data_IF_880106719527
#
_entry.id   IF_880106719527
#
_cell.length_a   1.000
_cell.length_b   1.000
_cell.length_c   1.000
_cell.angle_alpha   90.00
_cell.angle_beta   90.00
_cell.angle_gamma   90.00
#
_symmetry.space_group_name_H-M   'P 1'
#
loop_
_entity.id
_entity.type
_entity.pdbx_description
1 polymer ?
#
# COMPACT_ATOMS: atom_id res chain seq x y z
N UNK A 1 11.37 9.82 21.32
CA UNK A 1 11.49 10.75 20.08
C UNK A 1 10.56 9.89 19.58
N UNK A 2 9.22 9.75 19.01
CA UNK A 2 8.33 8.95 17.86
C UNK A 2 8.65 9.51 16.97
N UNK A 3 9.00 8.82 15.68
CA UNK A 3 9.14 10.12 14.33
C UNK A 3 7.88 9.36 13.68
N UNK A 4 7.25 10.26 13.16
CA UNK A 4 6.12 10.04 12.22
C UNK A 4 7.17 9.72 10.64
N UNK A 5 6.51 8.64 10.35
CA UNK A 5 6.89 8.10 8.78
C UNK A 5 5.73 7.87 7.96
N UNK A 6 5.63 8.62 7.07
CA UNK A 6 4.49 8.62 5.72
C UNK A 6 4.65 7.76 4.62
N UNK A 7 5.72 7.66 4.12
CA UNK A 7 6.53 6.82 3.68
C UNK A 7 7.35 6.12 3.33
N UNK A 8 7.25 4.82 3.34
CA UNK A 8 8.33 4.34 3.55
C UNK A 8 8.68 2.83 2.38
N UNK A 9 9.72 2.67 1.80
CA UNK A 9 10.42 1.34 1.25
C UNK A 9 10.69 0.16 2.37
N UNK A 10 9.71 -0.91 1.50
CA UNK A 10 10.31 -2.46 1.84
C UNK A 10 9.94 -3.29 0.96
N UNK A 11 10.68 -4.35 1.52
CA UNK A 11 10.78 -6.01 0.45
C UNK A 11 10.36 -6.36 0.83
N UNK A 12 9.41 -6.90 0.31
CA UNK A 12 8.43 -8.12 0.37
C UNK A 12 8.97 -9.53 -0.77
N UNK A 13 8.58 -10.91 -0.03
CA UNK A 13 8.79 -12.11 -1.07
C UNK A 13 7.95 -13.44 -0.40
N UNK A 14 7.00 -13.35 -1.29
CA UNK A 14 5.69 -14.55 -1.10
C UNK A 14 6.95 -15.84 -0.34
N UNK A 15 6.10 -17.21 0.13
CA UNK A 15 6.84 -18.03 0.48
C UNK A 15 6.62 -19.33 -1.18
N UNK A 16 8.12 -19.61 -1.27
CA UNK A 16 8.50 -20.39 -2.41
C UNK A 16 7.66 -21.72 -1.52
N UNK A 17 7.12 -22.49 -3.47
CA UNK A 17 6.07 -24.23 -2.84
C UNK A 17 7.35 -24.95 -2.75
N UNK A 18 7.03 -26.08 -2.17
CA UNK A 18 7.77 -27.32 -1.79
C UNK A 18 8.01 -27.86 -2.86
N UNK A 19 8.85 -28.59 -2.95
CA UNK A 19 8.96 -29.52 -3.85
C UNK A 19 8.26 -30.83 -3.83
N UNK A 20 7.65 -31.26 -5.09
CA UNK A 20 7.57 -32.72 -5.09
C UNK A 20 8.68 -34.13 -4.49
N UNK A 21 7.95 -35.01 -4.24
CA UNK A 21 8.65 -35.58 -3.69
C UNK A 21 9.36 -37.21 -4.96
N UNK A 22 10.14 -37.86 -4.68
CA UNK A 22 10.20 -38.60 -5.94
C UNK A 22 10.57 -39.92 -4.96
N UNK A 23 9.84 -40.67 -4.99
CA UNK A 23 9.66 -42.34 -3.52
C UNK A 23 8.75 -43.55 -4.15
N UNK A 24 9.07 -44.47 -4.24
CA UNK A 24 8.95 -45.82 -4.23
C UNK A 24 8.72 -46.22 -3.50
N UNK A 25 7.28 -47.27 -3.06
CA UNK A 25 6.53 -47.92 -2.05
C UNK A 25 7.90 -48.93 -1.84
N UNK A 26 8.20 -49.15 -1.13
CA UNK A 26 8.82 -50.10 -0.50
C UNK A 26 8.25 -51.16 0.99
N UNK A 27 7.89 -52.18 0.86
CA UNK A 27 7.78 -53.02 2.22
C UNK A 27 8.00 -54.28 2.02
N UNK A 28 8.24 -54.95 3.05
CA UNK A 28 8.72 -56.79 3.08
C UNK A 28 7.87 -57.38 2.11
N UNK A 29 8.56 -57.90 0.81
CA UNK A 29 8.17 -59.31 0.23
C UNK A 29 7.33 -58.04 -1.28
N UNK A 30 7.58 -57.10 -1.11
CA UNK A 30 7.24 -56.16 -1.93
C UNK A 30 8.56 -55.55 -3.06
N UNK A 31 8.93 -56.47 -3.98
CA UNK A 31 10.25 -56.01 -4.99
C UNK A 31 10.12 -54.67 -5.79
N UNK A 32 8.58 -54.12 -6.32
CA UNK A 32 8.28 -53.65 -7.42
C UNK A 32 7.44 -52.40 -6.67
N UNK A 33 7.30 -51.82 -5.98
CA UNK A 33 6.33 -51.00 -5.32
C UNK A 33 6.00 -49.72 -6.52
N UNK A 34 4.73 -49.49 -6.71
CA UNK A 34 5.02 -48.40 -7.43
C UNK A 34 5.14 -46.54 -6.61
N UNK A 35 4.90 -45.90 -7.50
CA UNK A 35 5.26 -44.55 -7.17
C UNK A 35 4.71 -44.05 -5.96
N UNK A 36 5.58 -43.52 -4.79
CA UNK A 36 4.21 -43.25 -3.53
C UNK A 36 5.07 -41.60 -2.96
N UNK A 37 5.97 -40.66 -3.83
CA UNK A 37 5.54 -39.28 -3.81
C UNK A 37 4.51 -38.66 -3.76
N UNK A 38 4.56 -38.08 -2.15
CA UNK A 38 3.75 -36.79 -2.31
C UNK A 38 4.01 -35.62 -2.73
N UNK A 39 3.18 -34.53 -2.93
CA UNK A 39 3.37 -33.53 -3.42
C UNK A 39 3.94 -32.46 -2.39
N UNK A 40 4.47 -31.17 -2.96
CA UNK A 40 4.89 -30.20 -1.96
C UNK A 40 3.69 -29.28 -1.98
N UNK A 41 3.89 -28.85 -0.03
CA UNK A 41 3.28 -27.76 -0.15
C UNK A 41 2.62 -26.66 -0.85
N UNK A 42 2.15 -25.69 -0.91
CA UNK A 42 2.18 -24.18 -1.54
C UNK A 42 2.87 -23.35 0.10
N UNK A 43 3.86 -22.54 -0.96
CA UNK A 43 4.04 -21.17 0.02
C UNK A 43 3.03 -20.44 0.65
N UNK A 44 3.55 -19.48 1.25
CA UNK A 44 2.28 -18.51 2.07
C UNK A 44 2.32 -17.63 1.59
N UNK A 45 1.06 -16.90 1.27
CA UNK A 45 0.76 -15.74 0.46
C UNK A 45 1.76 -14.42 1.32
N UNK A 46 1.97 -12.89 0.93
CA UNK A 46 2.00 -11.72 1.63
C UNK A 46 0.76 -11.30 1.64
N UNK A 47 -0.25 -10.81 2.93
CA UNK A 47 -1.30 -9.80 2.63
C UNK A 47 -0.71 -8.88 3.36
N UNK A 48 -1.88 -7.55 2.98
CA UNK A 48 -1.86 -6.11 3.59
C UNK A 48 -2.70 -6.13 4.59
N UNK A 49 -3.15 -5.90 5.76
CA UNK A 49 -4.20 -5.68 6.40
C UNK A 49 -4.26 -4.24 7.45
N UNK A 50 -5.47 -3.66 6.93
CA UNK A 50 -5.63 -2.31 6.92
C UNK A 50 -5.85 -2.14 8.41
N UNK A 51 -5.30 -1.65 9.54
CA UNK A 51 -5.62 -1.41 10.74
C UNK A 51 -6.14 0.16 11.52
N UNK A 52 -6.76 -0.13 12.01
CA UNK A 52 -7.80 1.60 12.97
C UNK A 52 -6.50 1.76 14.28
N UNK A 53 -5.72 0.70 14.19
CA UNK A 53 -4.70 1.32 15.49
C UNK A 53 -3.48 1.89 15.26
N UNK A 54 -3.74 1.22 14.08
CA UNK A 54 -1.87 2.10 13.40
C UNK A 54 -2.27 3.14 12.76
N UNK A 55 -1.33 4.61 12.73
CA UNK A 55 -1.08 6.05 12.67
C UNK A 55 -0.07 6.27 12.16
N UNK A 56 1.07 5.51 12.00
CA UNK A 56 2.44 6.05 11.37
C UNK A 56 2.84 4.29 10.26
N UNK A 57 3.85 4.41 9.94
CA UNK A 57 4.63 3.87 8.77
C UNK A 57 6.04 3.45 9.68
N UNK A 58 6.12 4.32 10.83
CA UNK A 58 7.88 4.09 11.77
C UNK A 58 7.98 2.64 11.82
N UNK A 59 7.17 1.57 12.53
CA UNK A 59 7.48 0.15 12.30
C UNK A 59 8.24 -0.34 10.88
N UNK A 60 8.12 -0.12 10.39
CA UNK A 60 8.47 -0.36 8.62
C UNK A 60 9.63 0.55 8.30
N UNK A 61 10.26 1.47 8.96
CA UNK A 61 11.67 1.62 9.05
C UNK A 61 12.73 1.09 9.40
N UNK A 62 11.89 0.32 11.08
CA UNK A 62 13.33 -0.86 11.52
C UNK A 62 13.45 -2.40 10.69
N UNK A 63 11.96 -2.49 10.11
CA UNK A 63 11.89 -3.84 9.85
C UNK A 63 11.78 -3.62 8.47
N UNK A 64 12.68 -3.92 7.46
CA UNK A 64 12.32 -3.12 5.80
C UNK A 64 12.02 -4.16 4.76
N UNK A 65 12.25 -5.65 5.47
CA UNK A 65 12.35 -7.27 4.81
C UNK A 65 10.98 -7.31 5.42
N UNK A 66 10.13 -8.46 4.68
CA UNK A 66 9.30 -9.47 4.78
C UNK A 66 9.16 -10.31 3.98
N UNK A 67 9.41 -11.62 4.28
CA UNK A 67 8.99 -12.77 3.93
C UNK A 67 8.32 -13.88 4.44
N UNK A 68 7.22 -14.57 3.46
CA UNK A 68 6.43 -15.25 3.98
C UNK A 68 7.17 -16.64 4.10
N UNK A 69 6.85 -18.12 4.84
CA UNK A 69 6.69 -18.97 4.97
C UNK A 69 6.67 -19.79 3.52
N UNK A 70 7.80 -20.52 3.77
CA UNK A 70 8.18 -21.81 2.38
C UNK A 70 6.74 -22.77 2.55
N UNK A 71 6.44 -23.69 1.46
CA UNK A 71 6.07 -24.68 1.82
C UNK A 71 6.87 -25.63 1.85
N UNK A 72 6.72 -26.59 2.74
CA UNK A 72 7.16 -27.73 2.56
C UNK A 72 7.25 -28.93 1.67
N UNK A 73 8.82 -29.48 1.77
CA UNK A 73 8.74 -30.43 0.23
C UNK A 73 7.98 -31.58 0.62
N UNK A 74 7.40 -32.76 -0.26
CA UNK A 74 6.40 -33.64 -0.42
C UNK A 74 7.30 -34.88 0.37
N UNK A 75 6.93 -35.74 0.84
CA UNK A 75 7.66 -36.96 1.62
C UNK A 75 7.08 -38.23 0.63
N UNK A 76 8.03 -39.32 1.15
CA UNK A 76 7.35 -40.80 1.06
C UNK A 76 6.41 -40.94 1.54
N UNK A 77 5.61 -42.20 0.98
CA UNK A 77 4.16 -42.20 1.45
C UNK A 77 3.07 -41.54 0.85
N UNK A 78 3.15 -40.81 0.20
CA UNK A 78 2.16 -39.97 -0.42
C UNK A 78 1.84 -38.99 0.78
N UNK A 79 3.04 -38.59 1.54
CA UNK A 79 2.63 -37.59 2.27
C UNK A 79 3.05 -36.17 1.67
N UNK A 80 2.21 -35.26 1.97
CA UNK A 80 1.70 -34.20 0.91
C UNK A 80 2.76 -33.08 1.79
N UNK A 81 3.97 -32.45 1.79
CA UNK A 81 4.05 -30.94 2.74
C UNK A 81 3.25 -30.21 2.99
N UNK A 82 3.58 -29.48 4.19
CA UNK A 82 2.53 -28.87 4.59
C UNK A 82 2.54 -27.09 3.81
N UNK A 83 1.55 -26.43 3.85
CA UNK A 83 1.59 -25.37 2.96
C UNK A 83 2.35 -24.39 4.13
N UNK A 84 2.87 -23.49 3.54
CA UNK A 84 3.11 -22.29 4.32
C UNK A 84 2.30 -21.04 4.92
N UNK A 85 2.57 -20.75 6.12
CA UNK A 85 1.56 -19.77 6.37
C UNK A 85 1.81 -18.08 6.00
N UNK A 86 0.55 -17.51 5.80
CA UNK A 86 0.25 -16.10 5.16
C UNK A 86 0.85 -15.48 6.09
N UNK A 87 1.99 -14.23 5.81
CA UNK A 87 2.19 -13.34 5.91
C UNK A 87 1.16 -12.27 6.28
N UNK A 88 1.04 -11.58 6.87
CA UNK A 88 -0.19 -10.24 7.04
C UNK A 88 0.75 -9.06 8.04
N UNK A 89 0.66 -8.18 7.08
CA UNK A 89 1.10 -7.00 7.65
C UNK A 89 0.63 -5.84 7.72
N UNK A 90 0.34 -5.40 9.11
CA UNK A 90 -0.29 -4.20 9.28
C UNK A 90 -0.16 -3.24 9.18
N UNK A 91 -0.81 -2.12 8.30
CA UNK A 91 -0.57 -0.78 7.81
C UNK A 91 -1.88 0.01 8.63
N UNK A 92 -1.40 1.47 8.28
CA UNK A 92 -2.86 2.21 8.45
C UNK A 92 -3.95 2.48 7.59
N UNK A 93 -5.01 2.34 8.01
CA UNK A 93 -6.45 3.02 7.18
C UNK A 93 -5.70 4.17 6.11
N UNK A 94 -5.83 4.01 5.20
CA UNK A 94 -5.39 4.88 3.86
C UNK A 94 -3.97 4.84 3.37
N UNK A 95 -3.43 3.68 3.79
CA UNK A 95 -1.97 3.12 2.86
C UNK A 95 -1.83 3.04 1.53
N UNK A 96 -1.38 3.80 0.72
CA UNK A 96 -1.07 3.54 -0.74
C UNK A 96 -0.12 2.42 -0.57
N UNK A 97 -0.03 1.56 -1.57
CA UNK A 97 0.95 0.92 -1.76
C UNK A 97 1.53 0.61 -3.41
N UNK A 98 2.42 1.17 -3.83
CA UNK A 98 2.63 1.34 -5.15
C UNK A 98 4.33 0.28 -5.49
N UNK A 99 4.41 0.23 -6.45
CA UNK A 99 5.93 -1.00 -6.70
C UNK A 99 6.59 0.69 -6.76
N UNK A 100 7.98 -0.18 -6.70
CA UNK A 100 8.85 0.87 -6.33
C UNK A 100 9.64 1.03 -7.41
N UNK A 101 9.76 0.35 -8.45
CA UNK A 101 10.10 0.49 -9.99
C UNK A 101 9.35 1.62 -10.85
N UNK A 102 7.87 1.24 -10.74
CA UNK A 102 7.10 1.69 -11.71
C UNK A 102 6.28 3.10 -11.49
N UNK A 103 6.03 3.01 -10.19
CA UNK A 103 5.27 3.82 -9.15
C UNK A 103 3.72 3.74 -9.41
N UNK A 104 3.49 2.49 -10.15
CA UNK A 104 2.11 1.79 -10.51
C UNK A 104 1.56 1.49 -9.11
N UNK A 105 0.07 2.02 -8.83
CA UNK A 105 -0.26 1.31 -7.48
C UNK A 105 -1.17 0.22 -7.41
N UNK A 106 -0.50 -0.62 -6.51
CA UNK A 106 -1.16 -2.29 -6.18
C UNK A 106 -1.84 -2.49 -5.57
N UNK A 107 -2.22 -1.66 -4.49
CA UNK A 107 -3.26 -1.49 -3.67
C UNK A 107 -3.87 -0.24 -2.98
N UNK A 108 -4.74 -0.14 -2.90
CA UNK A 108 -5.21 1.07 -1.55
C UNK A 108 -5.64 0.53 -0.62
N UNK A 109 -5.45 0.69 0.61
CA UNK A 109 -6.29 -0.12 2.12
C UNK A 109 -6.86 1.24 2.73
N UNK A 110 -8.29 1.75 2.37
CA UNK A 110 -8.23 3.21 2.49
C UNK A 110 -9.84 2.35 3.47
N UNK A 111 -10.28 0.99 3.36
CA UNK A 111 -11.42 0.46 4.57
C UNK A 111 -10.83 -0.57 5.64
N UNK A 112 -11.07 -0.13 6.88
CA UNK A 112 -10.59 -0.46 7.80
C UNK A 112 -11.05 -1.83 7.92
N UNK A 113 -10.19 -2.85 8.62
CA UNK A 113 -10.04 -4.10 8.88
C UNK A 113 -10.07 -4.84 6.98
N UNK A 114 -10.20 -4.12 6.25
CA UNK A 114 -9.63 -4.90 5.12
C UNK A 114 -8.56 -6.02 5.14
N UNK A 115 -8.44 -6.82 4.27
CA UNK A 115 -6.99 -8.08 4.03
C UNK A 115 -6.96 -7.99 2.78
N UNK A 116 -6.04 -7.76 2.16
CA UNK A 116 -5.69 -7.69 0.65
C UNK A 116 -4.70 -8.83 0.61
N UNK A 117 -4.62 -9.56 -0.27
CA UNK A 117 -3.07 -10.69 -0.65
C UNK A 117 -2.68 -9.95 -2.21
N UNK A 118 -1.56 -9.41 -1.19
CA UNK A 118 -0.47 -8.66 -2.66
C UNK A 118 0.55 -9.47 -3.31
N UNK A 119 1.08 -10.36 -2.83
CA UNK A 119 1.68 -11.78 -3.36
C UNK A 119 1.37 -12.62 -2.92
N UNK A 120 1.05 -13.74 -4.16
CA UNK A 120 0.82 -15.14 -4.01
C UNK A 120 1.84 -16.06 -3.52
N UNK A 121 1.50 -16.90 -2.52
CA UNK A 121 2.85 -17.81 -2.46
C UNK A 121 2.57 -18.86 -4.06
N UNK A 122 4.47 -19.59 -3.64
CA UNK A 122 4.27 -20.11 -4.94
C UNK A 122 3.55 -21.87 -5.09
N UNK A 123 3.31 -22.29 -5.81
CA UNK A 123 2.89 -23.68 -5.55
C UNK A 123 3.46 -24.98 -5.48
N UNK A 124 3.46 -25.66 -4.83
CA UNK A 124 3.96 -26.60 -4.37
C UNK A 124 3.77 -27.74 -5.71
N UNK A 125 5.07 -28.30 -5.64
CA UNK A 125 5.63 -29.39 -6.97
C UNK A 125 4.83 -31.18 -6.83
N UNK A 126 4.77 -30.98 -7.94
CA UNK A 126 4.11 -32.69 -8.05
C UNK A 126 4.96 -34.00 -7.71
N UNK A 127 4.27 -34.54 -7.00
CA UNK A 127 5.06 -35.96 -6.72
C UNK A 127 5.36 -37.29 -7.58
N UNK A 128 6.28 -37.68 -8.12
CA UNK A 128 6.62 -38.76 -8.68
C UNK A 128 5.03 -39.29 -9.74
N UNK A 129 4.26 -39.46 -8.29
CA UNK A 129 3.16 -40.51 -8.43
C UNK A 129 1.95 -39.66 -9.49
N UNK A 130 1.63 -38.60 -10.02
CA UNK A 130 0.91 -38.01 -10.76
C UNK A 130 1.79 -38.10 -12.24
N UNK A 131 2.96 -38.60 -12.45
CA UNK A 131 3.46 -38.79 -13.91
C UNK A 131 3.11 -40.45 -14.50
N UNK A 132 2.82 -41.38 -13.35
CA UNK A 132 2.62 -42.48 -13.30
C UNK A 132 1.90 -42.80 -14.43
N UNK A 133 1.70 -43.79 -16.00
CA UNK A 133 1.13 -44.26 -17.00
C UNK A 133 0.99 -45.51 -16.93
N UNK A 134 -0.24 -46.13 -17.54
CA UNK A 134 -0.17 -47.46 -18.28
C UNK A 134 1.21 -48.07 -18.83
N UNK A 135 1.75 -46.99 -19.07
CA UNK A 135 3.24 -47.47 -19.80
C UNK A 135 4.50 -47.36 -19.10
N UNK A 136 4.18 -46.22 -18.44
CA UNK A 136 5.39 -46.00 -17.72
C UNK A 136 4.74 -45.81 -16.14
N UNK A 137 5.10 -47.32 -15.46
CA UNK A 137 4.62 -47.14 -13.73
C UNK A 137 5.59 -47.23 -13.05
N UNK A 138 6.96 -46.30 -13.49
CA UNK A 138 7.83 -46.18 -12.02
C UNK A 138 8.67 -45.13 -12.71
N UNK A 139 7.93 -43.58 -12.79
CA UNK A 139 8.49 -42.47 -13.37
C UNK A 139 9.67 -41.87 -12.01
N UNK A 140 10.49 -41.77 -12.41
CA UNK A 140 11.90 -41.06 -11.53
C UNK A 140 12.11 -39.85 -11.84
N UNK A 141 11.12 -38.89 -11.67
CA UNK A 141 10.97 -37.67 -11.43
C UNK A 141 9.87 -36.94 -10.97
N UNK A 142 10.14 -35.81 -10.14
CA UNK A 142 9.16 -35.49 -9.38
C UNK A 142 9.12 -33.87 -9.99
N UNK A 143 8.34 -32.69 -9.82
CA UNK A 143 8.33 -31.59 -9.84
C UNK A 143 8.44 -30.59 -9.03
N UNK A 144 9.50 -30.09 -9.11
CA UNK A 144 10.25 -28.56 -7.93
C UNK A 144 8.70 -27.89 -7.72
N UNK A 145 8.80 -26.88 -6.63
CA UNK A 145 8.03 -26.09 -6.21
C UNK A 145 8.20 -24.71 -6.42
N UNK A 146 7.43 -24.16 -7.27
CA UNK A 146 7.30 -22.46 -7.84
C UNK A 146 8.09 -21.74 -6.65
N UNK A 147 9.14 -21.10 -7.37
CA UNK A 147 9.89 -19.89 -6.71
C UNK A 147 9.34 -18.66 -6.84
N UNK A 148 9.33 -17.85 -5.61
CA UNK A 148 9.00 -16.63 -6.03
C UNK A 148 9.58 -15.43 -5.89
N UNK A 149 9.53 -14.76 -6.47
CA UNK A 149 10.37 -13.20 -6.89
C UNK A 149 10.12 -12.36 -5.58
N UNK A 150 10.86 -11.45 -5.14
CA UNK A 150 11.51 -10.10 -4.14
C UNK A 150 10.94 -8.92 -4.98
N UNK A 151 9.61 -8.52 -4.54
CA UNK A 151 9.16 -7.31 -5.16
C UNK A 151 9.53 -6.25 -3.86
N UNK A 152 9.87 -5.12 -4.63
CA UNK A 152 9.89 -3.86 -3.68
C UNK A 152 8.69 -2.90 -3.71
N UNK A 153 8.06 -2.66 -2.65
CA UNK A 153 6.64 -1.89 -2.20
C UNK A 153 7.23 -0.21 -1.93
N UNK A 154 6.66 0.40 -2.27
CA UNK A 154 6.65 2.15 -1.47
C UNK A 154 5.15 2.35 -0.91
N UNK A 155 5.35 2.30 0.21
CA UNK A 155 3.82 2.24 1.10
C UNK A 155 3.86 4.05 1.15
N UNK A 156 2.60 4.70 1.35
CA UNK A 156 2.52 5.80 1.36
C UNK A 156 1.18 6.32 2.38
N UNK A 157 1.27 7.11 3.03
CA UNK A 157 -0.13 7.37 3.45
C UNK A 157 -0.61 8.62 2.90
N UNK A 158 -2.05 7.94 2.36
CA UNK A 158 -3.03 9.45 1.93
C UNK A 158 -3.20 10.43 2.49
N UNK A 159 -3.47 10.59 4.17
CA UNK A 159 -3.81 11.25 4.84
C UNK A 159 -2.86 11.50 6.23
N UNK A 160 -2.64 12.79 6.32
CA UNK A 160 -1.74 13.03 7.12
C UNK A 160 -2.66 13.09 8.49
N UNK A 161 -3.66 13.88 8.51
CA UNK A 161 -5.11 14.02 9.45
C UNK A 161 -6.02 14.14 8.66
N UNK A 162 -7.17 13.83 9.75
CA UNK A 162 -8.63 13.95 9.13
C UNK A 162 -8.60 15.65 9.02
N UNK A 163 -8.03 16.11 10.28
CA UNK A 163 -8.15 17.67 10.35
C UNK A 163 -6.90 18.55 10.77
N UNK A 164 -7.02 19.67 9.85
CA UNK A 164 -5.78 20.53 9.26
C UNK A 164 -6.22 22.16 10.29
N UNK A 165 -5.41 22.26 11.60
CA UNK A 165 -5.47 23.33 11.82
C UNK A 165 -4.61 24.88 11.05
N UNK A 166 -5.41 25.71 10.46
CA UNK A 166 -4.86 26.74 10.06
C UNK A 166 -5.55 28.07 10.30
N UNK A 167 -4.63 28.66 10.86
CA UNK A 167 -4.53 30.45 10.96
C UNK A 167 -3.43 30.90 11.25
N UNK A 168 -2.74 32.28 11.56
CA UNK A 168 -1.86 33.20 11.80
C UNK A 168 -1.27 32.34 13.00
N UNK A 169 0.03 33.20 13.26
CA UNK A 169 1.01 32.56 14.35
C UNK A 169 0.08 33.25 15.39
N UNK A 170 0.51 32.19 16.66
CA UNK A 170 0.25 32.80 17.96
C UNK A 170 -1.51 32.90 18.08
N UNK A 171 -2.23 32.73 17.29
CA UNK A 171 -3.54 32.34 17.64
C UNK A 171 -4.27 31.48 18.47
N UNK A 172 -2.72 30.29 18.56
CA UNK A 172 -3.17 29.23 19.93
C UNK A 172 -3.96 28.12 19.22
N UNK A 173 -3.11 27.80 17.64
CA UNK A 173 -3.37 26.60 17.01
C UNK A 173 -2.34 25.39 18.39
N UNK A 174 -1.46 25.11 18.25
CA UNK A 174 -0.78 24.41 19.19
C UNK A 174 -1.16 24.45 20.65
N UNK A 175 -1.66 24.99 20.65
CA UNK A 175 -2.32 24.96 22.49
C UNK A 175 -3.87 24.62 22.70
N UNK A 176 -4.63 24.78 21.12
CA UNK A 176 -5.98 23.93 20.93
C UNK A 176 -5.24 22.70 20.80
N UNK A 177 -4.72 22.14 20.07
CA UNK A 177 -3.80 20.52 19.60
C UNK A 177 -3.50 20.38 21.28
N UNK A 178 -2.98 20.58 22.11
CA UNK A 178 -2.26 20.14 23.44
C UNK A 178 -3.28 20.11 24.54
N UNK A 179 -5.07 20.61 24.29
CA UNK A 179 -6.07 20.58 25.15
C UNK A 179 -6.21 19.55 24.83
N UNK A 180 -6.96 19.20 23.32
CA UNK A 180 -8.02 18.45 23.02
C UNK A 180 -7.30 17.19 22.77
N UNK A 181 -6.51 16.88 22.75
CA UNK A 181 -5.53 15.73 22.80
C UNK A 181 -5.30 15.41 23.81
N UNK A 182 -5.70 13.58 24.17
CA UNK A 182 -5.51 12.59 24.96
C UNK A 182 -4.17 12.60 25.55
N UNK A 183 -2.96 12.53 24.90
CA UNK A 183 -1.76 12.03 24.79
C UNK A 183 -0.48 13.54 23.94
N UNK A 184 0.45 13.45 25.07
CA UNK A 184 1.73 14.83 24.49
C UNK A 184 1.17 15.10 22.93
N UNK A 185 1.04 15.81 22.48
CA UNK A 185 1.19 16.10 20.26
C UNK A 185 2.56 15.54 20.26
N UNK A 186 2.95 14.60 19.17
CA UNK A 186 4.28 13.94 18.43
C UNK A 186 3.98 14.75 17.23
N UNK A 187 5.60 15.41 18.08
CA UNK A 187 6.23 16.29 16.73
C UNK A 187 6.59 14.91 15.47
N UNK A 188 6.01 15.47 13.91
CA UNK A 188 6.12 14.03 13.02
C UNK A 188 7.80 15.25 12.27
N UNK A 189 8.47 14.12 12.25
CA UNK A 189 9.78 15.11 11.60
C UNK A 189 9.41 14.25 9.79
N UNK A 190 8.67 15.00 9.04
CA UNK A 190 8.84 14.87 7.65
C UNK A 190 10.66 15.30 6.97
N UNK A 191 10.96 14.34 6.37
CA UNK A 191 12.35 14.34 5.35
C UNK A 191 12.38 15.11 4.54
N UNK A 192 11.07 15.62 3.90
CA UNK A 192 10.99 17.13 2.74
C UNK A 192 10.37 18.19 3.56
N UNK A 193 10.16 18.53 4.79
CA UNK A 193 9.34 19.84 5.62
C UNK A 193 10.91 20.55 6.52
N UNK A 194 11.09 21.98 5.80
CA UNK A 194 11.42 22.58 6.68
C UNK A 194 11.00 22.91 8.21
N UNK A 195 9.34 22.60 8.15
CA UNK A 195 8.66 22.99 9.26
C UNK A 195 8.10 21.29 9.59
N UNK A 196 8.16 20.94 10.88
CA UNK A 196 7.56 19.90 11.32
C UNK A 196 5.65 19.72 11.76
N UNK A 197 4.97 19.44 11.30
CA UNK A 197 3.61 19.45 11.47
C UNK A 197 3.58 18.77 13.28
N UNK A 198 2.84 19.44 13.96
CA UNK A 198 2.91 18.85 15.46
C UNK A 198 0.88 18.09 15.08
N UNK A 199 1.16 16.41 15.52
CA UNK A 199 -0.16 15.58 15.32
C UNK A 199 -0.45 15.78 16.76
N UNK A 200 -2.05 15.39 16.66
CA UNK A 200 -2.63 15.18 18.00
C UNK A 200 -3.80 13.96 17.85
N UNK A 201 -3.84 13.43 18.48
CA UNK A 201 -4.93 12.48 18.41
C UNK A 201 -6.04 12.80 19.88
N UNK A 202 -7.60 12.75 18.98
CA UNK A 202 -8.53 13.05 19.94
C UNK A 202 -9.80 11.70 19.58
N UNK A 203 -9.64 11.19 20.87
CA UNK A 203 -10.79 10.13 20.82
C UNK A 203 -12.17 10.54 21.57
N UNK A 204 -12.98 10.66 20.32
CA UNK A 204 -14.54 10.89 20.38
C UNK A 204 -15.14 10.24 19.93
N UNK A 205 -16.45 9.68 20.99
CA UNK A 205 -17.25 8.86 20.82
C UNK A 205 -17.14 7.42 20.19
N UNK A 206 -15.20 6.95 20.43
CA UNK A 206 -15.36 5.66 20.30
C UNK A 206 -14.47 5.79 18.96
N UNK A 207 -14.28 6.99 18.35
CA UNK A 207 -13.50 7.23 17.31
C UNK A 207 -12.26 7.94 17.56
N UNK A 208 -11.22 7.98 16.80
CA UNK A 208 -9.91 8.81 16.68
C UNK A 208 -10.08 9.50 15.47
N UNK A 209 -9.25 10.59 16.08
CA UNK A 209 -9.82 11.79 14.90
C UNK A 209 -8.19 12.54 14.71
N UNK A 210 -7.63 12.15 14.09
CA UNK A 210 -5.99 12.65 14.19
C UNK A 210 -6.19 14.17 13.63
N UNK A 211 -5.61 15.32 14.15
CA UNK A 211 -5.65 16.58 14.15
C UNK A 211 -4.00 16.97 14.02
N UNK A 212 -3.46 17.70 12.89
CA UNK A 212 -2.38 18.50 12.23
C UNK A 212 -2.49 19.79 12.93
N UNK A 213 -1.51 20.40 13.60
CA UNK A 213 -0.75 21.66 13.61
C UNK A 213 -0.33 22.20 12.84
N UNK A 214 -0.63 22.59 11.23
CA UNK A 214 -0.50 23.46 10.38
C UNK A 214 0.82 24.86 10.09
N UNK A 215 1.86 24.89 10.31
CA UNK A 215 2.50 25.98 10.51
C UNK A 215 3.22 26.38 9.39
N UNK A 216 3.16 27.67 9.38
CA UNK A 216 3.23 28.73 7.94
C UNK A 216 2.70 28.58 7.02
N UNK A 217 1.44 29.19 7.01
CA UNK A 217 1.02 29.34 5.71
C UNK A 217 0.59 30.70 5.61
N UNK A 218 1.10 31.38 6.47
CA UNK A 218 1.21 33.29 6.20
C UNK A 218 2.91 33.78 6.38
N UNK A 219 4.10 32.77 6.35
CA UNK A 219 5.16 34.22 6.58
C UNK A 219 6.10 33.06 5.37
N UNK A 220 5.77 34.14 4.21
CA UNK A 220 6.81 34.08 2.89
C UNK A 220 6.08 33.41 1.54
N UNK A 221 4.82 32.98 1.81
CA UNK A 221 4.50 32.94 -0.24
C UNK A 221 3.91 33.20 -0.76
N UNK A 222 3.82 34.19 -0.45
CA UNK A 222 4.11 36.32 -1.29
C UNK A 222 4.94 35.93 -2.00
N UNK A 223 6.22 36.00 -1.65
CA UNK A 223 7.22 36.49 -1.88
C UNK A 223 8.18 35.42 -2.88
N UNK A 224 7.91 34.47 -2.88
CA UNK A 224 8.34 33.15 -3.86
C UNK A 224 9.75 32.46 -3.67
N UNK A 225 9.97 32.57 -2.29
CA UNK A 225 10.99 32.04 -1.71
C UNK A 225 10.25 30.40 -0.94
N UNK A 226 10.33 29.90 -2.41
CA UNK A 226 10.08 27.74 -2.46
C UNK A 226 9.95 27.00 -1.04
N UNK A 227 8.67 27.13 -0.13
CA UNK A 227 8.91 26.79 0.79
C UNK A 227 7.07 26.17 1.19
N UNK A 228 6.70 26.83 -0.13
CA UNK A 228 5.07 26.59 -0.58
C UNK A 228 4.74 24.70 -0.91
N UNK A 229 5.10 24.95 -1.79
CA UNK A 229 4.32 23.91 -2.25
C UNK A 229 4.83 22.04 -2.01
N UNK A 230 5.48 21.77 -1.00
CA UNK A 230 5.89 20.61 -0.22
C UNK A 230 4.96 20.60 0.90
N UNK A 231 4.70 21.51 1.68
CA UNK A 231 4.14 22.12 2.64
C UNK A 231 2.47 21.84 2.26
N UNK A 232 2.25 22.27 1.01
CA UNK A 232 0.54 22.34 0.87
C UNK A 232 0.40 21.12 0.10
N UNK A 233 0.98 20.04 0.08
CA UNK A 233 0.76 18.61 -0.27
C UNK A 233 0.04 18.37 1.47
N UNK A 234 1.06 18.97 2.35
CA UNK A 234 0.38 18.19 3.78
C UNK A 234 -1.32 18.66 4.09
N UNK A 235 -1.77 19.82 3.70
CA UNK A 235 -3.16 20.56 3.92
C UNK A 235 -3.66 20.08 2.69
N UNK A 236 -3.05 19.81 1.41
CA UNK A 236 -3.95 18.69 0.66
C UNK A 236 -4.57 17.80 1.09
N UNK A 237 -3.71 16.63 2.07
CA UNK A 237 -4.15 15.32 2.51
C UNK A 237 -5.21 15.66 4.26
N UNK A 238 -5.43 17.00 4.41
CA UNK A 238 -6.81 16.45 5.82
C UNK A 238 -8.03 16.63 4.97
N UNK A 239 -8.89 16.15 5.72
CA UNK A 239 -10.17 16.27 5.05
C UNK A 239 -11.59 17.47 5.41
N UNK A 240 -11.13 18.19 6.50
CA UNK A 240 -11.80 18.95 6.93
C UNK A 240 -10.64 20.24 7.77
N UNK A 241 -11.05 21.47 7.80
CA UNK A 241 -9.95 22.42 8.16
C UNK A 241 -10.47 22.93 9.22
N UNK A 242 -9.96 23.41 10.44
CA UNK A 242 -10.47 24.62 11.71
C UNK A 242 -9.65 25.80 11.41
N UNK A 243 -10.02 26.40 10.81
CA UNK A 243 -9.65 28.20 10.77
C UNK A 243 -9.89 28.46 12.06
N UNK A 244 -8.57 29.01 12.74
CA UNK A 244 -8.35 29.53 14.23
C UNK A 244 -8.23 30.61 13.94
N UNK A 245 -9.01 31.66 14.71
CA UNK A 245 -8.47 33.03 14.79
C UNK A 245 -8.47 33.46 16.13
N UNK A 246 -7.86 34.25 16.53
CA UNK A 246 -7.78 35.47 17.43
C UNK A 246 -8.88 36.35 17.48
N UNK A 247 -9.99 36.00 18.30
CA UNK A 247 -11.08 36.48 18.44
C UNK A 247 -10.67 37.88 19.22
N UNK A 248 -10.08 37.93 20.09
CA UNK A 248 -9.96 39.08 20.67
C UNK A 248 -9.18 40.29 20.01
N UNK A 249 -8.11 39.89 19.23
CA UNK A 249 -7.33 40.95 18.23
C UNK A 249 -6.51 40.92 19.42
N UNK A 250 -5.84 40.12 19.78
CA UNK A 250 -4.61 40.31 21.24
C UNK A 250 -2.93 40.86 20.69
N UNK A 251 -3.05 40.75 19.58
CA UNK A 251 -1.70 40.72 18.88
C UNK A 251 -1.99 41.83 17.45
N UNK A 252 -3.62 43.40 18.15
CA UNK A 252 -3.17 44.27 17.00
C UNK A 252 -3.98 44.33 15.81
N UNK A 253 -3.99 43.22 15.61
CA UNK A 253 -4.75 42.49 14.10
C UNK A 253 -6.16 42.79 14.57
N UNK A 254 -7.16 42.53 13.39
CA UNK A 254 -8.12 42.53 13.07
C UNK A 254 -8.74 41.24 12.62
N UNK A 255 -9.41 40.45 13.42
CA UNK A 255 -10.02 39.07 13.20
C UNK A 255 -11.04 38.44 11.68
N UNK A 256 -11.63 39.66 11.44
CA UNK A 256 -12.28 39.93 10.19
C UNK A 256 -11.02 40.01 9.04
N UNK A 257 -10.40 40.77 8.74
CA UNK A 257 -9.48 40.93 8.06
C UNK A 257 -8.38 39.75 8.05
N UNK A 258 -7.90 38.83 8.67
CA UNK A 258 -7.43 37.69 9.36
C UNK A 258 -7.87 36.33 8.87
N UNK A 259 -9.25 36.91 8.73
CA UNK A 259 -10.18 35.41 8.45
C UNK A 259 -10.26 36.11 6.76
N UNK A 260 -10.19 36.80 5.89
CA UNK A 260 -9.93 36.83 4.62
C UNK A 260 -8.82 37.09 3.83
N UNK A 261 -7.76 37.41 4.82
CA UNK A 261 -6.46 36.96 4.01
C UNK A 261 -6.31 35.35 4.21
N UNK A 262 -6.67 34.82 5.10
CA UNK A 262 -6.14 33.14 4.95
C UNK A 262 -7.02 32.43 3.80
N UNK A 263 -8.41 32.68 3.75
CA UNK A 263 -9.21 32.12 2.73
C UNK A 263 -8.61 32.90 1.07
N UNK A 264 -8.37 33.72 1.02
CA UNK A 264 -7.43 34.52 -0.46
C UNK A 264 -6.26 33.78 -0.39
N UNK A 265 -5.61 33.13 0.50
CA UNK A 265 -4.36 32.34 0.79
C UNK A 265 -4.96 30.84 0.23
N UNK A 266 -5.53 30.38 1.09
CA UNK A 266 -6.44 29.33 0.66
C UNK A 266 -6.61 29.22 -1.06
N UNK A 267 -7.22 30.23 -1.02
CA UNK A 267 -8.24 30.18 -2.24
C UNK A 267 -6.94 29.92 -3.73
N UNK A 268 -5.38 30.69 -3.54
CA UNK A 268 -4.64 30.11 -4.33
C UNK A 268 -3.88 28.91 -4.76
N UNK A 269 -4.65 28.39 -3.82
CA UNK A 269 -3.88 26.74 -2.91
C UNK A 269 -5.24 25.72 -4.12
N UNK A 270 -5.85 25.87 -4.95
CA UNK A 270 -6.94 24.77 -6.06
C UNK A 270 -7.78 23.68 -5.27
N UNK A 271 -7.15 23.10 -4.70
CA UNK A 271 -8.52 21.73 -4.12
C UNK A 271 -8.54 22.49 -2.35
N UNK A 272 -7.64 23.21 -1.85
CA UNK A 272 -8.05 23.16 -0.97
C UNK A 272 -8.90 24.80 -0.02
N UNK A 273 -9.19 25.31 -1.37
CA UNK A 273 -10.67 26.35 -1.51
C UNK A 273 -11.91 25.81 -1.42
N UNK A 274 -11.77 24.53 -2.13
CA UNK A 274 -13.29 23.69 -1.50
C UNK A 274 -13.40 22.77 -0.18
N UNK A 275 -12.02 22.74 0.86
CA UNK A 275 -12.54 21.91 1.73
C UNK A 275 -13.41 22.61 2.67
N UNK A 276 -13.86 21.76 3.23
CA UNK A 276 -15.55 22.19 4.30
C UNK A 276 -14.07 22.81 5.50
N UNK A 277 -14.89 23.78 6.35
CA UNK A 277 -14.20 24.12 7.20
C UNK A 277 -14.83 24.84 8.35
N UNK A 278 -14.38 24.66 9.61
CA UNK A 278 -15.03 25.03 10.09
C UNK A 278 -14.14 26.18 11.23
N UNK A 279 -14.92 27.56 11.53
CA UNK A 279 -14.11 28.43 11.98
C UNK A 279 -14.34 28.50 13.86
N UNK A 280 -13.26 28.84 13.82
CA UNK A 280 -12.70 28.60 15.92
C UNK A 280 -12.12 29.88 16.07
N UNK A 281 -13.20 30.39 16.67
CA UNK A 281 -12.89 32.05 17.51
C UNK A 281 -12.23 31.57 18.41
N UNK A 282 -10.99 31.35 18.87
CA UNK A 282 -9.89 31.39 20.05
C UNK A 282 -9.80 32.75 21.08
N UNK A 283 -9.29 32.71 22.19
CA UNK A 283 -9.23 33.87 23.44
C UNK A 283 -10.32 34.47 23.22
N UNK A 284 -11.30 33.51 23.60
CA UNK A 284 -13.26 34.09 24.26
C UNK A 284 -12.92 34.65 25.66
N UNK A 285 -11.69 34.85 26.45
CA UNK A 285 -11.68 34.57 27.56
C UNK A 285 -11.05 36.52 27.71
N UNK A 286 -10.81 36.78 26.54
CA UNK A 286 -9.98 38.24 26.97
C UNK A 286 -11.33 39.56 26.12
N UNK A 287 -11.22 40.59 26.44
CA UNK A 287 -12.49 41.66 26.37
C UNK A 287 -12.53 41.64 24.95
N UNK A 288 -13.35 42.17 24.17
CA UNK A 288 -13.93 42.76 23.37
C UNK A 288 -14.13 41.01 22.52
N UNK A 289 -14.10 39.99 22.86
CA UNK A 289 -14.47 38.82 22.04
C UNK A 289 -15.65 38.51 21.60
N UNK A 290 -16.44 39.19 22.55
CA UNK A 290 -18.00 38.83 21.92
C UNK A 290 -18.44 39.65 21.03
N UNK A 291 -18.02 41.04 20.84
CA UNK A 291 -18.57 42.12 20.12
C UNK A 291 -17.65 41.60 18.54
N UNK A 292 -16.38 41.43 18.78
CA UNK A 292 -15.83 40.57 17.20
C UNK A 292 -16.69 38.68 16.78
N UNK A 293 -16.82 38.59 17.77
CA UNK A 293 -17.64 37.32 17.25
C UNK A 293 -18.86 37.68 16.22
N UNK A 294 -19.46 38.94 17.05
CA UNK A 294 -21.07 39.27 16.11
C UNK A 294 -20.33 40.11 14.64
N UNK A 295 -19.63 40.79 14.72
CA UNK A 295 -19.14 41.26 13.52
C UNK A 295 -18.40 40.08 12.42
N UNK A 296 -17.53 39.25 13.06
CA UNK A 296 -17.24 38.12 12.12
C UNK A 296 -18.91 37.35 11.76
N UNK A 297 -19.60 37.11 12.58
CA UNK A 297 -20.75 36.46 11.73
C UNK A 297 -21.56 37.38 10.55
N UNK A 298 -21.93 38.28 11.18
CA UNK A 298 -21.99 39.27 10.25
C UNK A 298 -21.32 38.91 8.62
N UNK A 299 -20.43 39.38 9.16
CA UNK A 299 -19.35 39.03 7.36
C UNK A 299 -19.52 38.28 7.09
N UNK A 300 -19.32 36.68 7.60
CA UNK A 300 -19.68 35.42 7.04
C UNK A 300 -20.96 35.57 6.26
N UNK A 301 -22.44 36.13 6.46
CA UNK A 301 -23.52 36.34 6.58
C UNK A 301 -23.45 37.56 4.75
N UNK A 302 -22.53 38.36 4.88
CA UNK A 302 -22.87 38.93 3.64
C UNK A 302 -21.95 38.74 2.49
N UNK A 303 -20.53 37.52 2.62
CA UNK A 303 -20.26 36.47 1.80
C UNK A 303 -20.91 35.50 1.56
N UNK A 304 -21.74 35.34 2.18
CA UNK A 304 -22.49 33.92 1.73
C UNK A 304 -22.33 32.52 2.39
N UNK A 305 -21.45 32.85 3.13
CA UNK A 305 -20.44 31.43 3.46
C UNK A 305 -21.35 31.05 4.85
N UNK A 306 -21.75 30.12 4.93
CA UNK A 306 -22.50 28.68 6.14
C UNK A 306 -20.97 28.49 6.69
N UNK A 307 -20.39 28.54 7.11
CA UNK A 307 -19.62 28.50 8.08
C UNK A 307 -19.92 27.49 9.67
N UNK A 308 -19.60 26.68 9.81
CA UNK A 308 -20.18 26.51 11.43
C UNK A 308 -18.96 27.37 12.22
N UNK A 309 -19.34 27.86 13.54
CA UNK A 309 -18.57 29.25 14.33
C UNK A 309 -19.01 28.66 15.63
N UNK A 310 -17.41 28.14 16.16
CA UNK A 310 -17.62 27.89 17.58
C UNK A 310 -16.30 28.87 18.19
N UNK A 311 -16.90 29.63 19.45
CA UNK A 311 -16.34 30.50 20.09
C UNK A 311 -15.76 29.26 21.08
N UNK A 312 -14.24 29.07 21.35
CA UNK A 312 -13.88 28.43 22.18
C UNK A 312 -12.39 29.26 23.08
N UNK A 313 -11.97 29.05 24.42
CA UNK A 313 -10.95 29.48 25.43
C UNK A 313 -10.04 28.27 25.16
N UNK A 314 -8.61 28.01 25.08
CA UNK A 314 -7.82 26.86 24.94
C UNK A 314 -7.15 27.61 26.34
N UNK A 315 -6.82 28.84 27.26
CA UNK A 315 -7.04 28.76 28.41
C UNK A 315 -7.49 28.34 29.50
N UNK A 316 -8.80 28.97 29.17
CA UNK A 316 -10.42 28.05 30.01
C UNK A 316 -10.45 26.78 29.97
N UNK A 317 -10.04 26.11 28.85
CA UNK A 317 -10.85 24.91 28.44
C UNK A 317 -12.15 24.70 27.96
N UNK A 318 -12.56 25.83 27.65
CA UNK A 318 -14.21 26.00 27.21
C UNK A 318 -14.49 25.76 25.82
N UNK A 319 -15.71 25.32 25.48
CA UNK A 319 -16.20 25.08 24.27
C UNK A 319 -15.82 23.88 23.25
N UNK A 320 -14.76 23.24 23.70
CA UNK A 320 -14.36 22.30 23.21
C UNK A 320 -15.23 20.83 22.44
N UNK A 321 -15.83 20.76 23.53
CA UNK A 321 -16.88 19.63 23.57
C UNK A 321 -17.87 19.66 22.36
N UNK A 322 -18.72 20.54 22.14
CA UNK A 322 -19.39 21.24 20.83
C UNK A 322 -18.51 21.05 19.76
N UNK A 323 -17.10 21.93 19.51
CA UNK A 323 -16.55 21.80 18.36
C UNK A 323 -16.14 19.93 18.03
N UNK A 324 -15.61 19.51 18.81
CA UNK A 324 -15.17 18.14 18.88
C UNK A 324 -16.35 17.50 17.76
N UNK A 325 -17.92 17.57 18.74
CA UNK A 325 -18.97 16.71 18.45
C UNK A 325 -19.25 16.97 17.24
N UNK A 326 -18.92 18.64 16.30
CA UNK A 326 -19.37 18.65 15.01
C UNK A 326 -18.13 18.54 14.15
N UNK A 327 -17.08 18.34 14.71
CA UNK A 327 -15.96 17.88 14.09
C UNK A 327 -16.45 16.68 13.38
N UNK A 328 -16.35 15.42 13.99
CA UNK A 328 -16.81 14.37 13.91
C UNK A 328 -18.34 14.15 12.76
N UNK A 329 -19.04 14.58 13.62
CA UNK A 329 -20.39 14.75 12.60
C UNK A 329 -19.99 14.95 11.14
N UNK A 330 -19.11 15.83 10.30
CA UNK A 330 -18.74 16.65 9.75
C UNK A 330 -17.79 15.62 8.50
N UNK A 331 -16.99 15.20 9.69
CA UNK A 331 -15.86 13.83 9.25
C UNK A 331 -16.85 12.59 8.65
N UNK A 332 -17.78 12.28 9.13
CA UNK A 332 -18.88 11.08 8.99
C UNK A 332 -19.45 11.73 7.35
N UNK A 333 -19.81 12.92 7.29
CA UNK A 333 -20.56 13.41 5.86
C UNK A 333 -20.03 13.54 5.09
N UNK A 334 -18.70 13.58 5.44
CA UNK A 334 -17.53 13.69 4.29
C UNK A 334 -17.69 12.44 3.26
N UNK A 335 -17.27 12.45 2.01
CA UNK A 335 -16.75 11.28 1.21
C UNK A 335 -15.75 11.24 1.59
N UNK A 336 -15.39 9.31 1.19
CA UNK A 336 -14.13 8.78 2.06
C UNK A 336 -12.72 9.39 0.89
N UNK A 337 -11.77 9.41 1.38
CA UNK A 337 -10.73 10.08 0.67
C UNK A 337 -10.60 9.52 -0.72
N UNK A 338 -9.58 10.53 -1.65
CA UNK A 338 -9.54 9.93 -3.17
C UNK A 338 -9.24 8.28 -3.00
N UNK A 339 -10.15 7.33 -3.91
CA UNK A 339 -9.58 6.01 -3.71
C UNK A 339 -8.84 5.72 -5.29
N UNK A 340 -7.43 5.18 -5.09
CA UNK A 340 -6.70 5.04 -6.13
C UNK A 340 -7.50 3.51 -6.41
N UNK A 341 -7.41 3.69 -8.49
CA UNK A 341 -7.54 2.16 -8.85
C UNK A 341 -6.18 1.52 -8.83
N UNK A 342 -6.56 0.15 -8.91
CA UNK A 342 -5.19 -0.50 -9.15
C UNK A 342 -5.05 -0.88 -10.41
N UNK A 343 -3.45 -0.31 -10.66
CA UNK A 343 -2.89 -0.49 -11.90
C UNK A 343 -2.59 -1.89 -12.20
N UNK A 344 -1.77 -2.13 -11.06
CA UNK A 344 -0.86 -3.73 -11.08
C UNK A 344 -1.24 -4.54 -10.29
N UNK A 345 -1.72 -5.82 -11.20
CA UNK A 345 -2.08 -7.04 -9.71
C UNK A 345 -1.21 -8.21 -9.89
N UNK A 346 -0.80 -8.47 -9.28
CA UNK A 346 0.29 -9.70 -9.47
C UNK A 346 -0.39 -11.02 -9.28
N UNK A 347 -1.79 -10.89 -9.69
CA UNK A 347 -2.19 -12.44 -9.55
C UNK A 347 -1.77 -13.52 -10.57
N UNK A 348 -1.01 -14.69 -10.03
CA UNK A 348 -0.67 -15.69 -10.53
C UNK A 348 -1.41 -16.72 -11.27
N UNK A 349 -2.75 -15.87 -12.01
CA UNK A 349 -3.72 -16.81 -12.47
C UNK A 349 -3.11 -16.96 -14.19
N UNK A 350 -2.21 -16.58 -14.30
CA UNK A 350 -1.38 -16.26 -15.71
C UNK A 350 -1.96 -17.82 -16.40
N UNK A 351 -2.70 -17.72 -17.33
CA UNK A 351 -3.36 -19.21 -18.27
C UNK A 351 -2.26 -20.01 -18.65
N UNK A 352 -1.97 -21.09 -18.07
CA UNK A 352 -0.88 -22.24 -19.10
C UNK A 352 -0.98 -21.94 -20.16
N UNK A 353 0.25 -21.92 -21.17
CA UNK A 353 0.12 -21.62 -22.23
C UNK A 353 0.29 -19.95 -23.23
N UNK A 354 -0.06 -19.53 -22.22
CA UNK A 354 0.28 -18.08 -23.18
C UNK A 354 1.76 -17.78 -23.06
N UNK A 355 2.08 -17.25 -24.04
CA UNK A 355 3.15 -16.83 -24.78
C UNK A 355 3.22 -16.13 -26.02
N UNK A 356 4.23 -15.54 -26.29
CA UNK A 356 4.45 -15.10 -27.76
C UNK A 356 5.61 -15.58 -28.13
N UNK A 357 5.89 -15.21 -29.74
CA UNK A 357 7.05 -15.84 -30.08
C UNK A 357 7.64 -14.28 -31.11
N UNK A 358 8.99 -13.77 -30.99
CA UNK A 358 9.55 -12.79 -31.25
C UNK A 358 10.55 -12.93 -32.13
N UNK A 359 11.20 -12.44 -33.31
CA UNK A 359 12.43 -13.03 -33.87
C UNK A 359 12.85 -12.03 -33.65
N UNK A 360 14.09 -12.11 -33.25
CA UNK A 360 15.34 -11.30 -33.15
C UNK A 360 16.40 -11.64 -33.76
N UNK A 361 16.41 -11.29 -35.19
CA UNK A 361 17.78 -11.50 -36.02
C UNK A 361 17.30 -13.06 -36.48
N UNK A 362 18.85 -13.60 -36.03
CA UNK A 362 18.48 -14.97 -36.31
C UNK A 362 17.66 -16.06 -35.35
N UNK A 363 17.81 -15.54 -34.58
CA UNK A 363 17.13 -16.21 -33.13
C UNK A 363 15.33 -16.17 -33.13
N UNK A 364 14.58 -17.06 -32.60
CA UNK A 364 13.44 -17.29 -32.24
C UNK A 364 13.20 -17.15 -30.22
N UNK A 365 12.68 -15.79 -29.73
CA UNK A 365 12.62 -15.53 -28.61
C UNK A 365 11.07 -16.14 -28.45
N UNK A 366 10.94 -17.19 -27.29
CA UNK A 366 9.52 -17.12 -26.75
C UNK A 366 9.39 -16.70 -25.42
N UNK A 367 8.72 -15.74 -25.46
CA UNK A 367 8.62 -14.82 -24.23
C UNK A 367 7.09 -15.09 -23.72
N UNK A 368 7.05 -14.42 -22.26
CA UNK A 368 5.92 -14.86 -21.44
C UNK A 368 5.86 -15.87 -20.25
N UNK A 369 5.11 -15.35 -19.04
CA UNK A 369 4.97 -15.78 -17.98
C UNK A 369 5.03 -17.41 -18.01
N UNK A 370 4.15 -17.90 -18.09
CA UNK A 370 4.06 -19.13 -18.63
C UNK A 370 5.03 -20.08 -19.27
N UNK A 371 5.81 -19.28 -19.81
CA UNK A 371 7.26 -19.85 -20.06
C UNK A 371 8.55 -20.00 -19.27
N UNK A 372 8.82 -18.77 -18.27
CA UNK A 372 9.61 -18.73 -16.98
C UNK A 372 8.60 -19.81 -16.06
N UNK A 373 7.27 -19.93 -15.78
CA UNK A 373 6.88 -20.90 -14.76
C UNK A 373 7.10 -22.14 -15.56
N UNK A 374 7.20 -22.85 -16.79
CA UNK A 374 7.56 -23.88 -17.31
C UNK A 374 8.96 -24.33 -17.09
N UNK A 375 9.98 -23.45 -17.27
CA UNK A 375 11.40 -23.55 -16.79
C UNK A 375 12.00 -23.92 -16.01
N UNK A 376 11.39 -22.78 -15.35
CA UNK A 376 11.37 -23.04 -13.46
C UNK A 376 10.88 -24.74 -12.88
N UNK A 377 9.97 -25.59 -13.53
CA UNK A 377 9.45 -26.15 -13.19
C UNK A 377 10.11 -27.50 -13.71
N UNK A 378 11.22 -27.55 -14.21
CA UNK A 378 11.93 -28.78 -15.00
C UNK A 378 13.49 -28.95 -14.64
N UNK A 379 13.67 -29.71 -14.11
CA UNK A 379 14.87 -30.42 -14.34
C UNK A 379 15.96 -30.76 -15.34
N UNK A 380 16.83 -29.47 -16.16
CA UNK A 380 17.69 -29.70 -16.87
C UNK A 380 18.52 -30.96 -17.25
N UNK A 381 18.72 -31.68 -16.09
CA UNK A 381 19.76 -32.36 -15.53
C UNK A 381 18.89 -33.91 -16.02
N UNK A 382 17.54 -34.11 -15.62
CA UNK A 382 17.07 -35.48 -15.99
C UNK A 382 16.42 -35.61 -17.22
N UNK A 383 16.73 -36.69 -17.71
CA UNK A 383 15.95 -36.88 -19.23
C UNK A 383 14.78 -36.97 -19.47
N UNK A 384 13.79 -37.43 -18.04
CA UNK A 384 12.81 -37.64 -18.10
C UNK A 384 11.96 -36.39 -17.49
N UNK A 385 12.27 -35.45 -17.12
CA UNK A 385 11.87 -33.98 -16.95
C UNK A 385 12.06 -32.90 -18.20
N UNK A 386 13.27 -33.55 -18.80
CA UNK A 386 13.34 -32.91 -20.45
C UNK A 386 12.24 -33.38 -21.65
N UNK A 387 11.86 -34.86 -21.59
CA UNK A 387 11.32 -35.35 -22.11
C UNK A 387 9.40 -34.79 -22.15
N UNK A 388 9.20 -34.41 -20.46
CA UNK A 388 8.02 -33.90 -19.82
C UNK A 388 7.84 -32.78 -20.71
N UNK A 389 9.09 -31.41 -20.32
CA UNK A 389 9.35 -30.40 -21.19
C UNK A 389 8.94 -30.15 -22.75
N UNK A 390 9.52 -30.95 -23.17
CA UNK A 390 9.17 -30.90 -24.83
C UNK A 390 7.62 -31.37 -25.18
N UNK A 391 7.25 -32.01 -24.46
CA UNK A 391 5.05 -32.83 -24.41
C UNK A 391 4.85 -31.65 -24.17
N UNK A 392 5.01 -30.86 -23.06
CA UNK A 392 4.59 -29.79 -22.26
C UNK A 392 4.44 -28.34 -23.65
N UNK A 393 5.41 -28.60 -24.54
CA UNK A 393 5.60 -27.23 -25.32
C UNK A 393 5.20 -27.66 -26.61
N UNK A 394 4.71 -28.99 -27.21
CA UNK A 394 4.28 -28.93 -27.81
C UNK A 394 2.41 -29.05 -27.66
N UNK A 395 2.00 -29.90 -27.04
CA UNK A 395 0.36 -29.30 -25.89
C UNK A 395 0.18 -28.27 -26.09
N UNK A 396 1.45 -26.72 -25.73
CA UNK A 396 0.91 -25.65 -26.06
C UNK A 396 1.29 -24.91 -27.01
N UNK A 397 1.56 -25.63 -28.40
CA UNK A 397 1.55 -25.21 -29.48
C UNK A 397 2.47 -24.47 -29.92
N UNK A 398 3.38 -24.84 -29.09
CA UNK A 398 4.77 -23.69 -29.31
C UNK A 398 5.82 -23.82 -30.56
N UNK A 399 5.70 -25.17 -30.61
CA UNK A 399 5.99 -25.48 -32.19
C UNK A 399 5.37 -25.03 -33.12
N UNK A 400 4.43 -25.04 -33.40
CA UNK A 400 3.07 -24.31 -34.23
C UNK A 400 3.55 -22.97 -34.35
N UNK A 401 3.51 -22.23 -33.35
CA UNK A 401 3.67 -20.94 -33.08
C UNK A 401 5.39 -20.74 -34.22
N UNK A 402 6.23 -21.36 -33.57
CA UNK A 402 7.76 -21.32 -34.03
C UNK A 402 7.73 -21.41 -35.56
N UNK A 403 7.18 -22.09 -36.23
CA UNK A 403 7.01 -22.59 -37.72
C UNK A 403 5.83 -21.39 -38.30
N UNK A 404 5.18 -21.01 -37.60
CA UNK A 404 4.18 -20.12 -38.08
C UNK A 404 5.11 -18.77 -38.68
N UNK A 405 6.04 -18.24 -37.26
CA UNK A 405 7.18 -17.36 -36.90
C UNK A 405 8.12 -17.60 -38.43
N UNK A 406 8.24 -18.89 -38.94
CA UNK A 406 9.28 -19.19 -39.96
C UNK A 406 10.70 -20.26 -39.33
N UNK A 407 10.79 -20.35 -37.75
CA UNK A 407 11.30 -21.19 -37.79
C UNK A 407 11.68 -22.43 -38.51
N UNK A 408 12.79 -22.94 -38.65
CA UNK A 408 13.48 -24.06 -39.73
C UNK A 408 14.02 -24.62 -38.96
N UNK A 409 14.19 -26.15 -39.62
CA UNK A 409 15.27 -27.07 -38.47
C UNK A 409 16.44 -26.79 -38.36
N UNK A 410 17.44 -26.57 -37.06
CA UNK A 410 18.71 -26.03 -37.23
C UNK A 410 18.40 -24.33 -36.41
N UNK A 411 17.40 -23.91 -36.51
CA UNK A 411 17.22 -22.26 -36.03
C UNK A 411 17.37 -22.77 -34.53
N UNK A 412 17.84 -21.56 -34.33
CA UNK A 412 18.04 -21.46 -32.66
C UNK A 412 16.99 -20.79 -31.93
N UNK A 413 16.25 -21.99 -30.62
CA UNK A 413 15.40 -20.90 -30.16
C UNK A 413 15.60 -20.75 -29.23
N UNK A 414 15.35 -19.52 -28.15
CA UNK A 414 15.34 -19.27 -26.92
C UNK A 414 14.28 -18.61 -26.56
N UNK A 415 14.37 -19.75 -25.13
CA UNK A 415 13.31 -19.65 -24.37
C UNK A 415 13.97 -18.74 -23.12
N UNK A 416 13.89 -17.38 -22.47
CA UNK A 416 14.24 -16.71 -21.51
C UNK A 416 15.75 -17.25 -21.55
N UNK A 417 16.14 -17.66 -21.35
CA UNK A 417 17.82 -17.40 -20.91
C UNK A 417 18.59 -18.98 -21.50
N UNK A 418 17.26 -19.86 -21.84
CA UNK A 418 18.13 -21.32 -22.51
C UNK A 418 17.81 -21.25 -23.36
N UNK A 419 18.53 -21.58 -24.60
CA UNK A 419 18.87 -21.72 -25.96
C UNK A 419 18.64 -23.13 -26.57
N UNK A 420 18.16 -23.54 -27.63
CA UNK A 420 17.95 -24.46 -27.92
C UNK A 420 18.03 -24.52 -29.59
N UNK A 421 18.11 -25.73 -30.17
CA UNK A 421 18.37 -25.98 -31.33
C UNK A 421 16.94 -26.27 -32.23
N UNK A 422 16.01 -26.07 -32.80
CA UNK A 422 14.74 -26.40 -33.14
C UNK A 422 15.12 -27.39 -33.88
N UNK A 423 14.66 -28.43 -33.22
CA UNK A 423 14.55 -29.63 -33.91
C UNK A 423 12.72 -30.39 -34.18
N UNK A 424 12.12 -30.87 -34.77
CA UNK A 424 10.99 -31.64 -34.48
C UNK A 424 10.70 -32.64 -34.04
#
# INVERSE_FOLDING_TARGET
MGNFVDHVKITCKAGNGGNGSMSFHREKFVLNGGPDGGDGGNGGNVCFYADLNMHTLLDFRFKSKYTAENGVDGAAGNCTGKRGEDLIIKVPVGTVIREAESGAVVADMDTAGETRTILHGGRGGWGNRHFATPTRQAPNFAKPGIKTEVHTFLLELKTIADVGLVGYPNVGKSTILSVVTSAKPKIGNYHFTTLTPNLGIVRRHGKDIVLADIPGLIEGAADGAGLGHDFLRHVERTRLLLHVLDIAGSEGRDPVEDFDQINHELANYGELAERPQIVVCNKSDLPDSEENVVRLKAHLAELGLDYPVFVVSAATHQGFDALLDKTGDMLEALPPIVHFEEEVSYDDSVKPGTFEVVRDGAVFEVVGSSMQRLIDSVNFDDEESMSWFHRTLRKWGVFDALRKAGAQEGDTVRIIDMEFDFVE
#
